data_IF_914549458093
#
_entry.id   IF_914549458093
#
_cell.length_a   1.000
_cell.length_b   1.000
_cell.length_c   1.000
_cell.angle_alpha   90.00
_cell.angle_beta   90.00
_cell.angle_gamma   90.00
#
_symmetry.space_group_name_H-M   'P 1'
#
loop_
_entity.id
_entity.type
_entity.pdbx_description
1 polymer ?
#
# COMPACT_ATOMS: atom_id res chain seq x y z
N UNK A 1 13.95 -13.17 5.02
CA UNK A 1 13.69 -12.92 3.45
C UNK A 1 14.56 -11.71 3.63
N UNK A 2 15.25 -11.47 2.10
CA UNK A 2 16.03 -10.83 1.88
C UNK A 2 14.62 -9.59 1.30
N UNK A 3 14.53 -8.01 1.45
CA UNK A 3 14.18 -7.33 1.08
C UNK A 3 14.71 -5.91 0.69
N UNK A 4 14.51 -5.77 -1.02
CA UNK A 4 15.24 -4.97 -1.58
C UNK A 4 14.53 -4.14 -2.13
N UNK A 5 13.93 -3.14 -1.34
CA UNK A 5 13.01 -2.20 -2.20
C UNK A 5 14.09 -1.47 -3.45
N UNK A 6 14.57 -1.82 -4.56
CA UNK A 6 15.32 -1.70 -5.51
C UNK A 6 14.26 -1.34 -6.63
N UNK A 7 14.35 -0.49 -7.01
CA UNK A 7 14.13 -0.05 -8.57
C UNK A 7 13.35 -1.18 -10.02
N UNK A 8 12.52 -0.36 -10.84
CA UNK A 8 12.74 -1.16 -11.67
C UNK A 8 13.96 -1.46 -12.46
N UNK A 9 14.95 -2.53 -12.47
CA UNK A 9 15.48 -2.67 -12.89
C UNK A 9 17.12 -3.64 -12.67
N UNK A 10 16.74 -4.21 -11.41
CA UNK A 10 17.68 -4.65 -10.79
C UNK A 10 18.05 -6.31 -11.17
N UNK A 11 17.02 -6.89 -11.97
CA UNK A 11 17.17 -8.15 -12.33
C UNK A 11 18.32 -9.17 -12.25
N UNK A 12 19.63 -8.13 -12.48
CA UNK A 12 20.75 -8.46 -12.37
C UNK A 12 22.00 -8.85 -11.30
N UNK A 13 20.85 -8.67 -9.89
CA UNK A 13 21.75 -8.83 -8.77
C UNK A 13 21.43 -9.73 -7.70
N UNK A 14 20.27 -10.81 -8.15
CA UNK A 14 20.11 -11.60 -7.50
C UNK A 14 21.40 -12.80 -7.53
N UNK A 15 21.69 -12.92 -8.94
CA UNK A 15 23.29 -13.64 -9.20
C UNK A 15 24.16 -13.84 -8.05
N UNK A 16 24.83 -12.24 -7.59
CA UNK A 16 25.86 -12.60 -6.43
C UNK A 16 25.72 -13.25 -5.33
N UNK A 17 23.97 -13.35 -4.92
CA UNK A 17 24.01 -14.29 -3.87
C UNK A 17 23.68 -15.58 -3.99
N UNK A 18 23.21 -15.68 -5.06
CA UNK A 18 23.26 -17.54 -5.43
C UNK A 18 24.47 -18.20 -5.51
N UNK A 19 25.55 -17.11 -6.05
CA UNK A 19 26.91 -17.80 -5.69
C UNK A 19 27.39 -17.94 -4.33
N UNK A 20 26.68 -17.68 -3.08
CA UNK A 20 27.08 -18.26 -1.63
C UNK A 20 25.80 -19.06 -1.25
N UNK A 21 25.19 -19.36 -1.83
CA UNK A 21 24.06 -20.22 -1.09
C UNK A 21 24.13 -21.55 -1.75
N UNK A 22 25.07 -21.27 -2.78
CA UNK A 22 25.15 -22.83 -3.53
C UNK A 22 26.36 -23.55 -3.12
N UNK A 23 27.16 -22.98 -1.79
CA UNK A 23 28.60 -23.48 -1.63
C UNK A 23 28.19 -24.66 0.07
N UNK A 24 26.76 -24.66 0.28
CA UNK A 24 26.59 -25.24 1.56
C UNK A 24 25.21 -26.16 1.16
N UNK A 25 25.95 -27.80 0.73
CA UNK A 25 25.63 -28.81 1.24
C UNK A 25 24.09 -29.48 1.64
N UNK A 26 23.91 -30.18 0.17
CA UNK A 26 22.42 -30.89 0.38
C UNK A 26 22.63 -32.19 1.12
N UNK A 27 21.93 -32.88 2.26
CA UNK A 27 21.74 -33.95 2.65
C UNK A 27 20.37 -34.36 2.50
N UNK A 28 19.97 -35.32 1.92
CA UNK A 28 19.14 -36.05 2.03
C UNK A 28 17.69 -36.55 3.67
N UNK A 29 16.61 -35.77 3.37
CA UNK A 29 15.69 -36.23 4.24
C UNK A 29 14.27 -36.72 3.55
N UNK A 30 14.27 -38.03 3.83
CA UNK A 30 12.83 -38.69 3.35
C UNK A 30 11.91 -38.32 4.55
N UNK A 31 10.66 -37.79 4.19
CA UNK A 31 9.61 -37.87 5.26
C UNK A 31 8.26 -38.65 4.93
N UNK A 32 8.03 -39.62 5.05
CA UNK A 32 7.02 -40.48 4.66
C UNK A 32 5.62 -39.73 5.44
N UNK A 33 4.55 -39.72 4.57
CA UNK A 33 3.33 -39.21 4.77
C UNK A 33 2.77 -39.84 6.26
N UNK A 34 1.66 -38.78 6.86
CA UNK A 34 0.68 -38.83 7.63
C UNK A 34 0.05 -37.67 7.43
N UNK A 35 -1.56 -38.35 7.08
CA UNK A 35 -2.87 -37.37 6.82
C UNK A 35 -2.76 -36.74 8.39
N UNK A 36 -2.61 -35.53 8.37
CA UNK A 36 -2.99 -34.57 10.14
C UNK A 36 -4.67 -34.37 9.57
N UNK A 37 -5.16 -34.32 10.78
CA UNK A 37 -6.50 -33.75 10.69
C UNK A 37 -7.13 -32.18 10.66
N UNK A 38 -7.73 -31.51 9.54
CA UNK A 38 -8.11 -30.68 9.80
C UNK A 38 -8.94 -29.85 10.82
N UNK A 39 -7.21 -29.40 11.62
CA UNK A 39 -7.59 -28.41 12.10
C UNK A 39 -8.44 -26.95 12.42
N UNK A 40 -9.22 -26.42 12.50
CA UNK A 40 -9.90 -25.03 12.41
C UNK A 40 -8.82 -23.97 12.25
N UNK A 41 -9.17 -23.10 10.82
CA UNK A 41 -8.34 -22.37 10.56
C UNK A 41 -8.85 -21.02 11.32
N UNK A 42 -9.10 -20.81 12.69
CA UNK A 42 -9.61 -19.41 13.36
C UNK A 42 -8.28 -18.81 13.70
N UNK A 43 -7.49 -17.98 12.99
CA UNK A 43 -6.51 -17.70 13.50
C UNK A 43 -5.52 -17.02 12.17
N UNK A 44 -6.21 -16.55 11.17
CA UNK A 44 -5.38 -15.97 10.36
C UNK A 44 -5.47 -14.24 10.65
N UNK A 45 -4.83 -13.79 11.55
CA UNK A 45 -4.41 -12.14 11.90
C UNK A 45 -4.05 -11.92 10.84
N UNK A 46 -4.19 -10.32 10.36
CA UNK A 46 -3.86 -9.66 9.05
C UNK A 46 -2.20 -9.09 10.24
N UNK A 47 -1.53 -8.03 9.28
CA UNK A 47 -0.40 -7.02 9.83
C UNK A 47 -0.66 -6.10 11.05
N UNK A 48 -2.37 -5.34 10.34
CA UNK A 48 -2.75 -4.46 11.34
C UNK A 48 -2.89 -4.64 12.58
N UNK A 49 -1.94 -4.24 13.71
CA UNK A 49 -2.34 -4.06 15.09
C UNK A 49 -3.43 -4.19 15.70
N UNK A 50 -3.32 -4.93 16.16
CA UNK A 50 -4.69 -4.68 17.23
C UNK A 50 -4.12 -3.75 18.13
N UNK A 51 -5.09 -2.87 18.83
CA UNK A 51 -5.29 -1.83 19.42
C UNK A 51 -4.24 -2.34 21.12
N UNK A 52 -3.48 -2.34 21.72
CA UNK A 52 -3.25 -3.09 22.52
C UNK A 52 -1.96 -3.55 22.37
N UNK A 53 -0.79 -3.67 20.98
CA UNK A 53 0.00 -4.47 20.68
C UNK A 53 1.08 -3.36 19.93
N UNK A 54 1.84 -3.07 20.84
CA UNK A 54 3.31 -1.74 20.60
C UNK A 54 4.35 -2.35 19.18
N UNK A 55 4.63 -0.88 18.43
CA UNK A 55 5.97 -1.28 17.94
C UNK A 55 6.94 0.02 18.08
N UNK A 56 7.56 -0.35 18.68
CA UNK A 56 9.11 0.69 18.86
C UNK A 56 9.71 0.63 17.35
N UNK A 57 10.42 2.01 17.10
CA UNK A 57 11.00 2.70 16.04
C UNK A 57 11.99 3.38 16.75
N UNK A 58 12.85 3.16 15.99
CA UNK A 58 14.38 3.97 16.01
C UNK A 58 14.83 4.69 15.20
N UNK A 59 15.10 5.90 15.63
CA UNK A 59 15.15 6.93 14.48
C UNK A 59 13.99 7.84 14.28
N UNK A 60 12.98 7.55 14.80
CA UNK A 60 11.52 8.16 14.36
C UNK A 60 11.38 9.72 14.25
N UNK A 61 12.23 10.52 14.40
CA UNK A 61 12.20 12.07 14.52
C UNK A 61 12.66 12.31 12.76
N UNK A 62 12.66 11.29 11.74
CA UNK A 62 12.53 12.07 10.43
C UNK A 62 12.68 10.48 9.27
N UNK A 63 12.30 10.66 7.94
CA UNK A 63 12.83 9.91 7.40
C UNK A 63 11.47 8.86 7.18
N UNK A 64 12.60 7.34 7.34
CA UNK A 64 12.24 6.02 6.96
C UNK A 64 11.50 5.78 8.35
N UNK A 65 12.05 6.07 9.32
CA UNK A 65 11.99 6.11 10.81
C UNK A 65 10.47 6.77 10.90
N UNK A 66 10.14 7.77 10.57
CA UNK A 66 9.00 8.76 10.90
C UNK A 66 7.76 7.93 10.27
N UNK A 67 8.11 7.52 8.48
CA UNK A 67 7.41 6.95 8.01
C UNK A 67 6.70 5.63 8.55
N UNK A 68 7.33 4.78 9.23
CA UNK A 68 7.35 3.78 9.74
C UNK A 68 6.41 4.09 10.94
N UNK A 69 6.62 5.10 11.77
CA UNK A 69 5.58 5.38 12.85
C UNK A 69 4.51 5.61 12.36
N UNK A 70 4.42 6.47 11.64
CA UNK A 70 3.31 6.91 10.66
C UNK A 70 2.18 5.51 10.42
N UNK A 71 2.81 5.18 9.61
CA UNK A 71 2.39 3.67 9.31
C UNK A 71 1.48 2.91 9.58
N UNK A 72 2.80 2.19 11.21
CA UNK A 72 2.27 1.61 11.79
C UNK A 72 1.39 1.94 12.48
N UNK A 73 1.13 3.35 13.23
CA UNK A 73 0.15 3.73 14.06
C UNK A 73 -1.36 4.09 13.06
N UNK A 74 -1.18 4.26 11.46
CA UNK A 74 -2.40 4.24 10.90
C UNK A 74 -3.09 2.59 10.52
N UNK A 75 -1.51 1.30 11.03
CA UNK A 75 -1.80 0.28 11.07
C UNK A 75 -2.68 -0.42 12.52
N UNK A 76 -2.70 0.63 13.58
CA UNK A 76 -3.32 0.09 14.45
C UNK A 76 -2.40 -0.57 15.92
N UNK A 77 -1.44 0.26 15.76
CA UNK A 77 -0.04 0.06 16.90
C UNK A 77 -0.01 0.77 17.67
N UNK A 78 0.04 0.80 18.83
CA UNK A 78 0.34 1.73 19.79
C UNK A 78 2.19 1.64 19.51
N UNK A 79 2.91 2.98 19.99
CA UNK A 79 4.18 3.11 19.44
C UNK A 79 4.89 3.86 20.67
N UNK A 80 6.45 2.85 20.64
CA UNK A 80 7.79 3.96 21.50
C UNK A 80 8.51 4.08 20.22
N UNK A 81 7.89 5.64 20.59
CA UNK A 81 9.10 6.29 19.20
C UNK A 81 10.73 6.98 20.09
N UNK A 82 11.52 6.02 19.53
CA UNK A 82 13.31 6.48 19.98
C UNK A 82 13.92 7.33 18.78
N UNK A 83 14.55 8.29 19.26
CA UNK A 83 15.98 9.45 18.71
C UNK A 83 16.44 10.30 20.34
N UNK A 84 16.68 11.23 19.27
CA UNK A 84 17.75 12.29 20.44
C UNK A 84 16.73 13.66 20.56
N UNK A 85 16.16 13.87 19.54
CA UNK A 85 15.58 15.03 19.35
C UNK A 85 14.05 14.59 20.03
N UNK A 86 14.00 14.70 21.05
CA UNK A 86 12.60 14.59 21.73
C UNK A 86 11.63 15.78 21.34
N UNK A 87 12.02 17.04 21.17
CA UNK A 87 10.74 17.75 20.54
C UNK A 87 9.83 17.25 19.12
N UNK A 88 11.17 16.93 18.44
CA UNK A 88 10.28 16.08 16.88
C UNK A 88 9.11 15.08 17.36
N UNK A 89 10.06 14.53 18.22
CA UNK A 89 8.99 13.23 18.79
C UNK A 89 7.85 13.54 19.34
N UNK A 90 7.80 14.65 20.17
CA UNK A 90 6.57 14.84 20.88
C UNK A 90 6.06 15.72 19.68
N UNK A 91 6.55 16.27 18.96
CA UNK A 91 5.33 16.72 17.91
C UNK A 91 4.52 15.24 16.93
N UNK A 92 5.50 14.62 17.00
CA UNK A 92 4.92 13.52 16.52
C UNK A 92 3.98 12.35 16.92
N UNK A 93 4.67 12.28 18.21
CA UNK A 93 3.75 11.69 19.18
C UNK A 93 2.11 12.25 19.26
N UNK A 94 2.21 13.51 19.44
CA UNK A 94 0.77 14.13 19.21
C UNK A 94 -0.18 14.38 17.85
N UNK A 95 0.74 14.26 16.86
CA UNK A 95 -0.08 14.01 15.40
C UNK A 95 -0.54 12.80 15.50
N UNK A 96 0.83 12.17 15.56
CA UNK A 96 -0.26 10.43 15.47
C UNK A 96 -0.97 9.72 16.59
N UNK A 97 -1.19 10.91 17.81
CA UNK A 97 -2.33 10.19 18.79
C UNK A 97 -3.48 10.63 18.22
N UNK A 98 -3.12 12.27 17.79
CA UNK A 98 -4.82 12.89 17.21
C UNK A 98 -5.21 12.05 15.84
N UNK A 99 -4.68 11.43 14.80
CA UNK A 99 -4.74 11.01 13.46
C UNK A 99 -4.77 9.60 13.97
N UNK A 100 -4.63 8.89 14.75
CA UNK A 100 -4.38 7.63 14.91
C UNK A 100 -4.85 6.75 16.00
N UNK A 101 -5.41 7.88 16.98
CA UNK A 101 -5.82 7.66 18.74
C UNK A 101 -4.44 6.19 19.21
N UNK A 102 -3.43 6.55 18.98
CA UNK A 102 -2.79 5.58 18.88
C UNK A 102 -1.76 6.10 19.78
N UNK A 103 -1.79 5.00 21.64
CA UNK A 103 -1.19 5.98 22.16
C UNK A 103 0.82 6.02 21.61
N UNK A 104 1.40 6.55 21.93
CA UNK A 104 2.80 7.19 21.61
C UNK A 104 3.53 7.55 23.03
N UNK A 105 4.48 6.61 23.12
CA UNK A 105 5.81 6.74 23.94
C UNK A 105 6.82 7.43 23.35
N UNK A 106 7.22 8.73 24.03
CA UNK A 106 8.40 9.45 23.55
C UNK A 106 9.47 8.63 24.17
N UNK A 107 10.43 8.29 23.83
CA UNK A 107 11.95 7.74 24.41
C UNK A 107 13.07 8.91 24.01
N UNK A 108 13.43 9.70 24.33
CA UNK A 108 14.66 10.14 24.09
C UNK A 108 16.01 9.74 24.42
N UNK A 109 16.93 9.28 23.32
CA UNK A 109 17.72 8.36 23.79
C UNK A 109 18.95 8.52 22.43
N UNK A 110 20.33 8.93 23.19
CA UNK A 110 21.33 8.44 21.92
C UNK A 110 21.99 7.27 21.84
N UNK A 111 21.66 6.53 21.43
CA UNK A 111 21.79 4.91 20.81
C UNK A 111 23.63 4.91 20.24
N UNK A 112 24.16 5.99 20.43
CA UNK A 112 25.98 5.12 20.58
C UNK A 112 26.10 5.60 22.09
N UNK A 113 25.22 5.77 23.08
CA UNK A 113 25.65 5.76 24.46
C UNK A 113 25.17 4.47 24.93
N UNK A 114 26.05 3.51 25.15
CA UNK A 114 25.56 2.07 26.14
C UNK A 114 25.00 2.58 27.07
N UNK A 115 24.39 3.21 27.71
CA UNK A 115 23.31 3.65 29.38
C UNK A 115 21.97 3.66 28.42
N UNK A 116 22.15 4.49 27.34
CA UNK A 116 20.45 4.70 26.61
C UNK A 116 20.29 3.46 26.29
N UNK A 117 21.14 2.54 25.58
CA UNK A 117 20.85 1.56 25.02
C UNK A 117 20.14 0.32 25.78
N UNK A 118 20.70 0.82 27.27
CA UNK A 118 20.89 -0.53 27.84
C UNK A 118 19.35 -0.41 28.77
N UNK A 119 18.69 1.12 28.69
CA UNK A 119 17.61 1.66 28.66
C UNK A 119 16.41 1.11 28.18
N UNK A 120 16.82 1.85 26.92
CA UNK A 120 15.64 0.84 25.74
C UNK A 120 15.93 -0.02 26.03
N UNK A 121 16.92 -0.83 25.87
CA UNK A 121 16.22 -2.42 25.51
C UNK A 121 15.59 -3.06 26.89
N UNK A 122 15.93 -2.37 28.05
CA UNK A 122 15.08 -2.69 29.54
C UNK A 122 13.86 -2.30 28.94
N UNK A 123 13.37 -1.46 28.91
CA UNK A 123 11.82 -1.01 28.48
C UNK A 123 10.99 -1.76 27.38
N UNK A 124 12.07 -2.83 26.45
CA UNK A 124 11.74 -3.49 25.43
C UNK A 124 11.35 -5.30 26.26
N UNK A 125 12.21 -5.19 26.92
CA UNK A 125 12.13 -6.77 28.05
C UNK A 125 10.52 -6.40 28.53
N UNK A 126 10.40 -5.23 29.28
CA UNK A 126 9.08 -5.22 29.99
C UNK A 126 8.20 -4.97 29.22
N UNK A 127 8.15 -5.01 28.51
CA UNK A 127 6.80 -5.18 27.09
C UNK A 127 6.31 -6.17 26.68
N UNK A 128 5.08 -6.72 27.24
CA UNK A 128 4.53 -7.74 26.76
C UNK A 128 3.73 -7.80 25.66
N UNK A 129 3.63 -6.52 25.43
CA UNK A 129 2.77 -6.40 24.10
C UNK A 129 3.62 -5.89 22.93
N UNK A 130 4.70 -6.01 23.14
CA UNK A 130 5.59 -5.65 21.59
C UNK A 130 5.40 -6.39 20.62
N UNK A 131 5.29 -6.23 19.71
CA UNK A 131 4.53 -6.94 18.27
C UNK A 131 6.15 -6.78 16.89
N UNK A 132 6.45 -5.53 16.94
CA UNK A 132 7.32 -5.31 16.37
C UNK A 132 8.47 -4.73 16.60
N UNK A 133 9.63 -4.48 16.43
CA UNK A 133 10.86 -3.86 16.18
C UNK A 133 11.28 -2.99 14.91
N UNK A 134 11.59 -1.53 15.22
CA UNK A 134 12.10 -1.43 13.97
C UNK A 134 13.55 -0.48 14.39
N UNK A 135 14.37 -1.56 13.92
CA UNK A 135 16.03 -0.87 13.96
C UNK A 135 16.20 -0.23 12.59
N UNK A 136 16.00 1.33 12.77
CA UNK A 136 16.19 2.18 11.85
C UNK A 136 16.87 3.27 12.27
N UNK A 137 17.27 3.72 13.52
CA UNK A 137 18.38 4.68 13.65
C UNK A 137 19.62 4.42 12.43
N UNK A 138 20.47 5.42 12.36
CA UNK A 138 21.54 5.57 11.51
C UNK A 138 21.74 6.76 11.55
N UNK A 139 22.88 6.84 10.54
CA UNK A 139 23.67 8.35 10.15
C UNK A 139 24.81 8.12 8.89
N UNK A 140 25.12 8.32 8.11
CA UNK A 140 26.70 8.68 7.31
C UNK A 140 27.97 9.58 7.80
N UNK A 141 28.36 9.23 7.19
CA UNK A 141 29.68 10.47 7.15
C UNK A 141 30.10 10.64 4.87
N UNK A 142 30.79 11.59 4.79
CA UNK A 142 31.00 11.49 3.58
C UNK A 142 32.60 12.03 3.23
N UNK A 143 33.78 11.26 4.02
CA UNK A 143 35.14 11.22 3.67
C UNK A 143 35.66 10.27 3.82
N UNK A 144 37.00 10.23 3.11
CA UNK A 144 37.64 9.38 3.13
C UNK A 144 37.81 8.33 4.12
N UNK A 145 38.08 7.42 4.68
CA UNK A 145 38.31 6.30 5.82
C UNK A 145 39.27 6.73 6.20
N UNK A 146 40.67 7.05 6.38
CA UNK A 146 41.58 7.89 6.89
C UNK A 146 41.72 8.90 7.28
N UNK A 147 40.88 10.23 6.48
CA UNK A 147 40.87 11.61 7.29
C UNK A 147 39.35 11.45 7.79
N UNK A 148 38.61 11.26 7.81
CA UNK A 148 37.36 11.05 9.02
C UNK A 148 37.68 10.50 10.33
N UNK A 149 37.11 12.10 11.21
CA UNK A 149 37.06 11.45 12.83
C UNK A 149 36.45 10.49 13.08
N UNK A 150 37.76 9.72 13.83
CA UNK A 150 37.75 7.96 13.90
C UNK A 150 36.32 7.91 15.17
N UNK A 151 36.31 9.08 16.08
CA UNK A 151 35.42 8.71 17.16
C UNK A 151 34.05 9.05 16.17
N UNK A 152 33.60 9.43 15.28
CA UNK A 152 32.47 9.83 14.35
C UNK A 152 32.14 8.14 13.93
N UNK A 153 33.34 7.65 13.29
CA UNK A 153 33.12 6.33 12.44
C UNK A 153 32.82 5.00 13.92
N UNK A 154 33.35 4.86 14.80
CA UNK A 154 33.30 4.19 15.73
C UNK A 154 31.73 4.71 16.83
N UNK A 155 30.89 5.76 16.63
CA UNK A 155 29.63 6.21 17.09
C UNK A 155 28.72 5.54 15.99
N UNK A 156 29.02 5.50 14.77
CA UNK A 156 28.34 4.87 13.65
C UNK A 156 28.03 3.49 13.48
N UNK A 157 29.01 3.04 14.08
CA UNK A 157 29.21 0.97 14.28
C UNK A 157 28.55 0.69 15.71
N UNK A 158 28.63 1.68 16.20
CA UNK A 158 27.94 1.45 17.77
C UNK A 158 26.74 1.60 17.44
N UNK A 159 25.71 2.85 16.39
CA UNK A 159 24.18 2.98 16.73
C UNK A 159 23.78 1.87 15.39
N UNK A 160 24.62 1.68 14.28
CA UNK A 160 24.13 0.98 13.72
C UNK A 160 24.14 -0.72 13.93
N UNK A 161 25.14 -1.11 14.55
CA UNK A 161 25.43 -2.40 15.00
C UNK A 161 25.12 -2.91 16.10
N UNK A 162 26.12 -2.09 17.30
CA UNK A 162 25.72 -2.84 18.67
C UNK A 162 23.99 -2.61 19.41
N UNK A 163 23.67 -1.04 18.73
CA UNK A 163 22.51 -0.85 19.60
C UNK A 163 21.44 -1.86 19.12
N UNK A 164 21.33 -2.21 17.58
CA UNK A 164 20.52 -3.04 16.70
C UNK A 164 20.77 -4.62 17.27
N UNK A 165 21.79 -5.04 17.61
CA UNK A 165 22.08 -6.30 18.53
C UNK A 165 21.31 -6.32 19.61
N UNK A 166 21.67 -5.43 20.38
CA UNK A 166 21.34 -4.96 22.02
C UNK A 166 19.52 -5.03 21.81
N UNK A 167 19.21 -4.08 21.28
CA UNK A 167 17.60 -4.48 20.96
C UNK A 167 16.83 -5.42 20.75
N UNK A 168 17.49 -6.16 19.47
CA UNK A 168 17.01 -7.49 19.11
C UNK A 168 17.16 -8.29 20.25
N UNK A 169 17.93 -8.71 20.64
CA UNK A 169 17.73 -9.91 21.28
C UNK A 169 17.19 -9.35 22.60
N UNK A 170 16.93 -8.15 23.21
CA UNK A 170 15.73 -8.17 23.77
C UNK A 170 14.51 -7.96 23.57
N UNK A 171 13.78 -7.78 21.93
CA UNK A 171 13.23 -7.94 21.25
C UNK A 171 12.68 -9.54 20.98
N UNK A 172 13.36 -10.01 21.00
CA UNK A 172 13.64 -11.67 20.83
C UNK A 172 13.36 -12.79 21.48
N UNK A 173 13.53 -12.36 22.66
CA UNK A 173 13.34 -13.03 24.03
C UNK A 173 11.52 -13.09 24.42
N UNK A 174 10.98 -11.89 24.57
CA UNK A 174 9.77 -11.73 24.34
C UNK A 174 8.71 -12.15 23.63
N UNK A 175 9.66 -11.93 22.12
CA UNK A 175 8.94 -12.12 20.78
C UNK A 175 8.69 -13.89 20.61
N UNK A 176 9.72 -14.62 20.74
CA UNK A 176 9.76 -16.07 20.99
C UNK A 176 8.89 -16.67 21.57
N UNK A 177 8.62 -16.21 22.98
CA UNK A 177 8.53 -17.06 24.14
C UNK A 177 6.60 -16.75 23.49
N UNK A 178 5.85 -15.99 22.97
CA UNK A 178 4.75 -15.87 22.85
C UNK A 178 4.73 -16.53 21.48
N UNK A 179 5.66 -16.70 20.65
CA UNK A 179 5.50 -17.25 19.47
C UNK A 179 5.04 -16.36 17.87
N UNK A 180 5.62 -15.47 18.16
CA UNK A 180 4.89 -13.87 17.17
C UNK A 180 5.48 -12.83 17.50
N UNK A 181 5.84 -12.22 16.51
CA UNK A 181 6.46 -11.16 16.50
C UNK A 181 7.70 -10.74 15.19
N UNK A 182 7.72 -9.57 14.90
CA UNK A 182 9.00 -9.30 13.63
C UNK A 182 10.02 -8.09 14.14
N UNK A 183 11.00 -8.30 13.62
CA UNK A 183 12.08 -7.21 13.55
C UNK A 183 12.71 -7.07 12.18
N UNK A 184 12.66 -5.40 12.21
CA UNK A 184 12.97 -4.72 10.67
C UNK A 184 14.45 -4.38 10.91
N UNK A 185 15.85 -4.45 10.53
CA UNK A 185 16.83 -4.36 10.58
C UNK A 185 16.62 -3.25 9.12
N UNK A 186 16.72 -1.95 9.48
CA UNK A 186 16.80 -1.04 8.30
C UNK A 186 18.70 -0.91 7.70
N UNK A 187 19.05 -1.76 7.14
CA UNK A 187 20.12 -1.63 6.08
C UNK A 187 20.10 -0.68 4.97
N UNK A 188 20.80 -1.17 4.10
CA UNK A 188 21.02 -0.24 2.79
C UNK A 188 21.70 -1.04 1.43
N UNK A 189 21.11 -0.73 0.05
CA UNK A 189 21.72 -1.31 -1.06
C UNK A 189 23.11 -0.91 -0.61
N UNK A 190 23.64 -0.23 0.21
CA UNK A 190 25.14 -0.12 0.35
C UNK A 190 25.93 -1.15 1.27
N UNK A 191 25.33 -1.57 1.80
CA UNK A 191 25.57 -3.09 2.82
C UNK A 191 25.79 -4.68 1.90
N UNK A 192 25.06 -4.17 0.24
CA UNK A 192 25.19 -5.14 -0.69
C UNK A 192 26.38 -4.81 -1.71
N UNK A 193 26.11 -3.62 -2.06
CA UNK A 193 27.44 -3.48 -2.82
C UNK A 193 28.32 -1.77 -2.16
N UNK A 194 29.40 -2.08 -1.78
CA UNK A 194 30.30 -1.07 -1.84
C UNK A 194 30.85 0.15 -2.47
N UNK A 195 30.25 1.31 -1.74
CA UNK A 195 31.01 2.69 -2.68
C UNK A 195 32.48 3.41 -1.86
N UNK A 196 32.92 4.10 -2.62
CA UNK A 196 33.75 5.03 -2.01
C UNK A 196 33.66 5.77 -1.50
N UNK A 197 34.09 6.11 -0.43
CA UNK A 197 33.99 6.99 0.80
C UNK A 197 32.93 6.67 1.30
N UNK A 198 32.42 5.74 1.69
CA UNK A 198 31.44 4.99 2.85
C UNK A 198 32.19 3.60 3.13
N UNK A 199 33.21 3.14 3.04
CA UNK A 199 33.30 1.84 4.13
C UNK A 199 32.91 1.06 5.24
N UNK A 200 32.92 2.29 6.19
CA UNK A 200 32.40 2.08 7.42
C UNK A 200 30.88 1.91 7.19
N UNK A 201 30.16 3.03 6.47
CA UNK A 201 28.83 2.66 6.23
C UNK A 201 28.43 2.13 5.80
N UNK A 202 28.89 1.46 4.79
CA UNK A 202 28.92 0.18 4.03
C UNK A 202 29.00 -1.48 4.85
N UNK A 203 30.30 -1.61 5.52
CA UNK A 203 30.32 -1.99 6.41
C UNK A 203 29.17 -2.49 7.37
N UNK A 204 28.88 -1.55 8.29
CA UNK A 204 27.72 -1.69 9.19
C UNK A 204 26.73 -2.15 8.45
N UNK A 205 25.93 -1.54 7.34
CA UNK A 205 25.04 -2.05 6.46
C UNK A 205 24.84 -3.55 6.41
N UNK A 206 26.33 -4.34 5.47
CA UNK A 206 26.63 -5.28 5.47
C UNK A 206 26.64 -6.31 6.77
N UNK A 207 27.15 -5.86 7.95
CA UNK A 207 26.33 -6.62 9.31
C UNK A 207 25.23 -6.53 9.55
N UNK A 208 24.48 -5.68 9.56
CA UNK A 208 22.79 -5.67 9.68
C UNK A 208 22.37 -6.39 8.67
N UNK A 209 22.87 -6.97 7.27
CA UNK A 209 22.14 -8.31 6.23
C UNK A 209 22.61 -9.17 6.84
N UNK A 210 24.03 -9.58 6.84
CA UNK A 210 24.28 -10.68 7.41
C UNK A 210 23.92 -11.72 8.74
N UNK A 211 23.34 -10.36 9.86
CA UNK A 211 23.03 -10.27 11.17
C UNK A 211 21.59 -10.82 10.82
N UNK A 212 20.73 -10.32 10.10
CA UNK A 212 19.35 -10.75 9.80
C UNK A 212 19.31 -12.05 8.98
N UNK A 213 20.14 -12.51 8.16
CA UNK A 213 20.31 -13.73 7.69
C UNK A 213 20.17 -14.54 8.84
N UNK A 214 21.22 -14.52 9.52
CA UNK A 214 21.61 -15.49 10.84
C UNK A 214 20.65 -15.57 11.81
N UNK A 215 19.56 -14.60 12.15
CA UNK A 215 18.66 -15.04 12.92
C UNK A 215 17.83 -15.16 11.96
N UNK A 216 17.27 -15.20 10.74
CA UNK A 216 16.09 -15.63 10.27
C UNK A 216 16.34 -17.50 9.74
N UNK A 217 17.52 -17.91 10.14
CA UNK A 217 18.00 -19.22 10.50
C UNK A 217 17.36 -19.77 11.56
N UNK A 218 18.00 -19.34 12.31
CA UNK A 218 17.27 -19.41 14.19
C UNK A 218 16.47 -19.05 14.15
N UNK A 219 15.47 -18.54 13.62
CA UNK A 219 14.12 -18.30 14.18
C UNK A 219 12.99 -19.66 13.03
N UNK A 220 13.57 -20.29 12.46
CA UNK A 220 12.52 -20.96 12.06
C UNK A 220 11.86 -21.69 12.87
N UNK A 221 10.36 -21.75 12.56
CA UNK A 221 9.34 -22.31 13.34
C UNK A 221 9.30 -21.81 14.87
N UNK A 222 9.68 -20.85 15.29
CA UNK A 222 9.44 -20.06 15.98
C UNK A 222 7.90 -19.24 16.56
N UNK A 223 7.37 -18.64 14.84
CA UNK A 223 6.56 -18.02 14.34
C UNK A 223 7.01 -16.15 14.31
N UNK A 224 8.24 -15.98 14.41
CA UNK A 224 9.01 -14.76 14.61
C UNK A 224 9.68 -14.71 13.48
N UNK A 225 9.67 -13.48 12.87
CA UNK A 225 10.40 -13.05 11.87
C UNK A 225 11.23 -11.92 12.07
N UNK A 226 12.06 -11.94 10.67
CA UNK A 226 13.29 -10.98 10.68
C UNK A 226 13.67 -10.40 9.18
N UNK A 227 13.96 -9.49 9.27
CA UNK A 227 13.85 -8.55 7.70
C UNK A 227 14.70 -7.79 7.82
N UNK A 228 16.00 -8.10 6.70
CA UNK A 228 16.91 -7.09 5.99
C UNK A 228 16.24 -6.00 5.45
N UNK A 229 15.78 -4.74 5.42
CA UNK A 229 15.41 -3.74 4.86
C UNK A 229 16.29 -3.48 4.22
N UNK A 230 16.99 -3.00 2.56
CA UNK A 230 17.99 -2.35 2.28
C UNK A 230 17.18 -1.42 1.26
N UNK A 231 17.03 0.00 1.89
CA UNK A 231 16.46 1.03 0.51
C UNK A 231 17.90 1.19 -0.34
N UNK A 232 17.16 1.73 -1.49
CA UNK A 232 17.73 2.43 -1.83
C UNK A 232 18.05 4.11 -1.75
N UNK A 233 18.12 5.03 -3.19
CA UNK A 233 18.29 6.39 -2.76
C UNK A 233 17.19 6.68 -2.09
N UNK A 234 16.29 7.53 -1.35
CA UNK A 234 15.42 8.05 -0.46
C UNK A 234 15.40 9.24 0.07
N UNK A 235 14.89 10.12 -0.48
CA UNK A 235 14.07 11.30 -0.27
C UNK A 235 14.20 11.81 1.82
N UNK A 236 15.01 11.95 1.88
CA UNK A 236 15.60 12.02 3.27
C UNK A 236 16.55 13.00 3.93
N UNK A 237 16.21 13.89 5.19
CA UNK A 237 17.08 14.63 5.36
C UNK A 237 19.03 13.76 5.16
N UNK A 238 18.99 12.89 5.52
CA UNK A 238 20.10 11.60 5.25
C UNK A 238 21.12 12.03 4.04
N UNK A 239 20.97 12.22 3.37
CA UNK A 239 21.36 12.69 2.38
C UNK A 239 21.96 14.02 2.02
N UNK A 240 21.28 15.01 2.46
CA UNK A 240 21.23 16.10 2.51
C UNK A 240 22.60 16.19 3.71
N UNK A 241 22.42 15.59 4.98
CA UNK A 241 23.43 15.76 5.71
C UNK A 241 24.97 15.37 5.25
N UNK A 242 25.27 14.95 4.37
CA UNK A 242 26.04 14.37 3.58
C UNK A 242 26.45 14.24 2.23
N UNK A 243 25.65 16.04 1.78
CA UNK A 243 26.59 16.75 0.55
C UNK A 243 25.91 15.80 -0.83
N UNK A 244 25.07 14.78 -0.86
CA UNK A 244 25.11 13.80 -2.05
C UNK A 244 24.10 13.77 -2.99
N UNK A 245 23.20 14.75 -2.81
CA UNK A 245 21.61 15.32 -3.78
C UNK A 245 21.71 15.65 -4.89
N UNK A 246 23.47 15.91 -5.35
CA UNK A 246 23.66 16.72 -6.37
C UNK A 246 23.95 16.24 -7.97
N UNK A 247 23.57 14.66 -7.83
CA UNK A 247 24.18 13.92 -8.73
C UNK A 247 23.08 12.72 -9.35
N UNK A 248 22.45 12.41 -8.74
CA UNK A 248 21.74 10.97 -8.36
C UNK A 248 20.11 11.75 -9.43
N UNK A 249 19.71 10.84 -10.85
CA UNK A 249 18.63 11.35 -11.68
C UNK A 249 17.35 10.96 -10.45
N UNK A 250 16.14 12.11 -10.62
CA UNK A 250 14.73 12.09 -9.96
C UNK A 250 14.43 9.98 -9.66
N UNK A 251 14.34 9.79 -10.86
CA UNK A 251 13.62 8.41 -11.27
C UNK A 251 14.16 7.57 -10.31
N UNK A 252 15.85 8.12 -9.72
CA UNK A 252 16.05 6.43 -8.88
C UNK A 252 15.96 7.33 -7.50
N UNK A 253 14.83 8.04 -7.09
CA UNK A 253 14.83 8.67 -5.90
C UNK A 253 13.70 7.87 -5.39
N UNK A 254 13.53 7.24 -3.90
CA UNK A 254 12.20 6.84 -3.94
C UNK A 254 11.53 7.78 -2.14
N UNK A 255 10.48 7.59 -2.47
CA UNK A 255 10.08 8.28 -1.20
C UNK A 255 9.75 7.15 -0.10
N UNK A 256 9.62 7.96 1.62
CA UNK A 256 10.03 7.17 2.70
C UNK A 256 8.76 5.84 2.84
N UNK A 257 7.62 6.32 1.97
CA UNK A 257 6.57 5.67 2.48
C UNK A 257 6.50 4.73 1.98
N UNK A 258 7.28 4.81 0.16
CA UNK A 258 6.95 3.69 -0.95
C UNK A 258 8.08 2.76 -0.09
N UNK A 259 9.09 2.87 0.62
CA UNK A 259 9.74 2.11 1.04
C UNK A 259 9.52 1.22 2.30
N UNK A 260 8.69 2.28 3.49
CA UNK A 260 7.56 1.41 4.26
C UNK A 260 6.73 0.38 3.67
N UNK A 261 6.00 0.76 2.75
CA UNK A 261 5.54 -0.21 2.38
C UNK A 261 5.75 -1.80 1.73
N UNK A 262 6.66 -1.77 0.70
CA UNK A 262 6.94 -2.46 0.24
C UNK A 262 7.81 -3.16 1.27
N UNK A 263 8.47 -2.12 2.32
CA UNK A 263 9.09 -3.68 3.69
C UNK A 263 7.52 -4.15 4.26
N UNK A 264 6.49 -3.88 4.62
CA UNK A 264 5.46 -4.35 5.63
C UNK A 264 5.17 -5.62 4.48
N UNK A 265 4.41 -5.14 3.14
CA UNK A 265 4.22 -5.69 1.74
C UNK A 265 5.00 -7.07 2.29
N UNK A 266 6.77 -7.32 1.73
CA UNK A 266 7.27 -8.39 1.93
C UNK A 266 6.86 -9.31 3.20
N UNK A 267 6.99 -8.72 4.35
CA UNK A 267 6.71 -9.66 5.95
C UNK A 267 5.22 -9.84 5.66
N UNK A 268 4.07 -9.65 5.01
CA UNK A 268 3.02 -10.29 4.91
C UNK A 268 3.36 -11.52 3.32
N UNK A 269 3.99 -10.97 2.46
CA UNK A 269 4.73 -12.80 1.55
C UNK A 269 5.11 -13.62 2.44
N UNK A 270 6.15 -13.30 3.41
CA UNK A 270 6.86 -14.31 4.19
C UNK A 270 5.89 -14.70 5.14
N UNK A 271 4.88 -14.16 5.54
CA UNK A 271 4.06 -14.58 6.47
C UNK A 271 3.18 -15.66 6.20
N UNK A 272 2.44 -15.41 4.63
CA UNK A 272 1.98 -16.11 3.96
C UNK A 272 2.65 -17.18 3.10
N UNK A 273 3.90 -17.45 3.29
CA UNK A 273 4.49 -17.73 1.79
C UNK A 273 4.09 -19.60 1.66
N UNK A 274 4.01 -19.87 3.04
CA UNK A 274 3.29 -21.39 3.22
C UNK A 274 1.83 -21.87 2.93
N UNK A 275 0.73 -20.78 2.67
CA UNK A 275 -0.60 -20.40 2.77
C UNK A 275 -1.14 -20.59 1.74
N UNK A 276 -1.16 -21.64 1.03
CA UNK A 276 -1.77 -21.93 -0.46
C UNK A 276 -3.52 -21.01 -0.30
N UNK A 277 -3.84 -20.56 -0.07
CA UNK A 277 -5.24 -19.79 0.02
C UNK A 277 -5.10 -18.40 0.12
N UNK A 278 -3.89 -17.91 0.03
CA UNK A 278 -3.67 -16.51 0.63
C UNK A 278 -2.49 -16.26 -0.37
N UNK A 279 -2.76 -15.19 -1.54
CA UNK A 279 -1.28 -14.82 -2.46
C UNK A 279 -1.46 -13.42 -2.02
N UNK A 280 -0.50 -12.81 -1.34
CA UNK A 280 -0.20 -11.49 -1.31
C UNK A 280 0.58 -10.21 -2.65
N UNK A 281 -0.28 -9.46 -2.96
CA UNK A 281 0.05 -8.69 -4.23
C UNK A 281 0.34 -7.34 -3.47
N UNK A 282 1.67 -6.90 -4.14
CA UNK A 282 1.61 -5.41 -3.96
C UNK A 282 1.70 -4.11 -5.35
N UNK A 283 1.02 -3.65 -5.46
CA UNK A 283 0.58 -2.83 -7.03
C UNK A 283 -0.02 -2.19 -6.76
N UNK A 284 0.15 -1.07 -7.73
CA UNK A 284 -0.99 -0.30 -7.67
C UNK A 284 -2.07 -0.47 -8.41
N UNK A 285 -3.39 -0.37 -7.54
CA UNK A 285 -4.36 -0.58 -7.86
C UNK A 285 -5.43 -0.16 -9.14
N UNK A 286 -4.41 0.96 -9.44
CA UNK A 286 -5.25 1.39 -10.81
C UNK A 286 -4.63 0.74 -12.03
N UNK A 287 -3.59 0.65 -11.68
CA UNK A 287 -2.68 -0.61 -12.74
C UNK A 287 -2.54 -1.85 -13.09
N UNK A 288 -3.30 -2.57 -11.79
CA UNK A 288 -3.23 -3.66 -11.93
C UNK A 288 -3.96 -4.45 -12.50
N UNK A 289 -4.13 -5.32 -13.33
CA UNK A 289 -4.54 -6.12 -13.97
C UNK A 289 -5.30 -7.35 -13.26
N UNK A 290 -6.65 -7.05 -13.12
CA UNK A 290 -7.76 -8.13 -12.51
C UNK A 290 -8.15 -9.16 -13.13
N UNK A 291 -8.19 -9.02 -14.51
CA UNK A 291 -8.31 -10.50 -15.02
C UNK A 291 -7.05 -11.64 -15.20
N UNK A 292 -6.19 -10.71 -14.73
CA UNK A 292 -4.48 -11.93 -14.33
C UNK A 292 -4.97 -12.96 -13.47
N UNK A 293 -5.50 -12.81 -12.31
CA UNK A 293 -5.68 -13.74 -11.25
C UNK A 293 -6.82 -14.41 -11.75
N UNK A 294 -7.83 -14.10 -12.38
CA UNK A 294 -8.97 -14.76 -13.16
C UNK A 294 -8.84 -15.80 -14.48
N UNK A 295 -7.55 -15.56 -14.99
CA UNK A 295 -7.44 -16.15 -16.05
C UNK A 295 -6.17 -17.43 -15.01
N UNK A 296 -5.76 -17.09 -14.09
CA UNK A 296 -4.56 -17.86 -13.39
C UNK A 296 -5.35 -18.93 -12.38
N UNK A 297 -6.57 -18.60 -11.88
CA UNK A 297 -7.47 -19.10 -11.27
C UNK A 297 -8.78 -20.25 -12.28
N UNK A 298 -8.90 -19.85 -13.37
CA UNK A 298 -9.76 -20.30 -14.35
C UNK A 298 -11.01 -19.95 -13.87
N UNK A 299 -11.46 -19.00 -13.01
CA UNK A 299 -12.73 -18.56 -12.66
C UNK A 299 -13.02 -17.17 -12.73
N UNK A 300 -14.45 -16.67 -12.45
CA UNK A 300 -14.86 -15.33 -11.96
C UNK A 300 -14.39 -15.31 -10.12
N UNK A 301 -13.74 -13.70 -10.15
CA UNK A 301 -13.31 -13.04 -8.57
C UNK A 301 -14.39 -12.51 -8.26
N UNK A 302 -14.87 -12.45 -6.91
CA UNK A 302 -15.18 -11.25 -6.12
C UNK A 302 -13.97 -10.52 -5.67
N UNK A 303 -14.46 -9.28 -5.48
CA UNK A 303 -13.73 -8.15 -5.08
C UNK A 303 -14.30 -7.39 -3.84
N UNK A 304 -13.31 -7.61 -2.92
CA UNK A 304 -14.23 -6.79 -1.32
C UNK A 304 -12.56 -5.83 -1.00
N UNK A 305 -13.58 -4.58 -0.86
CA UNK A 305 -11.97 -3.43 -0.48
C UNK A 305 -13.03 -2.45 0.02
N UNK A 306 -11.96 -1.90 0.79
CA UNK A 306 -12.49 -0.22 1.56
C UNK A 306 -11.91 0.55 0.16
N UNK A 307 -12.18 1.24 -0.25
CA UNK A 307 -11.15 2.28 -1.12
C UNK A 307 -10.79 3.78 -0.67
N UNK A 308 -9.96 4.09 -0.83
CA UNK A 308 -9.35 5.55 -0.91
C UNK A 308 -10.27 6.58 -1.42
N UNK A 309 -10.13 7.51 -0.66
CA UNK A 309 -11.33 8.66 -1.21
C UNK A 309 -10.90 9.51 -2.59
N UNK A 310 -9.27 9.58 -2.61
CA UNK A 310 -8.97 10.32 -3.86
C UNK A 310 -9.28 9.09 -5.01
N UNK A 311 -9.13 8.18 -4.81
CA UNK A 311 -8.68 7.47 -6.22
C UNK A 311 -10.36 6.41 -6.43
N UNK A 312 -11.34 6.40 -5.36
CA UNK A 312 -12.44 5.58 -5.18
C UNK A 312 -13.02 5.23 -7.07
N UNK A 313 -13.24 6.41 -7.44
CA UNK A 313 -14.47 6.54 -8.83
C UNK A 313 -13.57 6.15 -9.94
N UNK A 314 -12.11 6.57 -9.92
CA UNK A 314 -11.26 6.03 -11.30
C UNK A 314 -10.89 4.61 -10.83
N UNK A 315 -11.05 3.68 -10.11
CA UNK A 315 -10.57 2.78 -9.46
C UNK A 315 -12.06 1.86 -9.99
N UNK A 316 -13.42 2.23 -9.37
CA UNK A 316 -14.18 2.18 -9.72
C UNK A 316 -14.56 1.87 -11.74
N UNK A 317 -14.22 2.95 -11.95
CA UNK A 317 -14.38 2.67 -13.48
C UNK A 317 -13.24 1.62 -14.21
N UNK A 318 -12.19 1.38 -13.71
CA UNK A 318 -11.12 0.40 -13.81
C UNK A 318 -11.96 -1.08 -13.42
N UNK A 319 -12.44 -1.34 -12.45
CA UNK A 319 -13.40 -2.70 -12.31
C UNK A 319 -14.24 -2.26 -13.23
N UNK A 320 -15.30 -2.11 -13.63
CA UNK A 320 -16.21 -1.77 -14.39
C UNK A 320 -15.88 -2.30 -15.96
N UNK A 321 -14.65 -1.58 -16.31
CA UNK A 321 -14.09 -1.88 -17.62
C UNK A 321 -13.11 -3.73 -17.95
N UNK A 322 -12.87 -4.30 -16.37
CA UNK A 322 -12.53 -5.77 -15.67
C UNK A 322 -13.89 -6.52 -16.01
N UNK A 323 -15.43 -5.71 -15.67
CA UNK A 323 -16.56 -6.78 -15.39
C UNK A 323 -16.64 -7.86 -15.39
N UNK A 324 -15.88 -8.15 -17.11
CA UNK A 324 -15.76 -9.61 -17.68
C UNK A 324 -15.28 -10.68 -16.71
N UNK A 325 -14.29 -10.38 -15.74
CA UNK A 325 -13.79 -11.18 -14.95
C UNK A 325 -14.57 -11.29 -13.64
N UNK A 326 -15.07 -10.79 -13.36
CA UNK A 326 -15.86 -9.98 -12.19
C UNK A 326 -17.07 -10.77 -11.71
N UNK A 327 -17.28 -11.27 -10.26
CA UNK A 327 -18.33 -11.55 -10.18
C UNK A 327 -19.08 -11.27 -9.14
N UNK A 328 -18.80 -10.29 -8.55
CA UNK A 328 -18.94 -9.75 -7.52
C UNK A 328 -18.08 -8.33 -6.85
N UNK A 329 -18.59 -7.01 -6.80
CA UNK A 329 -17.87 -6.20 -6.02
C UNK A 329 -18.77 -5.69 -4.68
N UNK A 330 -18.11 -5.78 -3.43
CA UNK A 330 -18.03 -5.48 -2.41
C UNK A 330 -17.53 -4.52 -1.69
N UNK A 331 -18.03 -2.63 -1.81
CA UNK A 331 -17.00 -1.63 -1.60
C UNK A 331 -17.43 -0.46 -0.65
N UNK A 332 -16.73 -0.25 0.18
CA UNK A 332 -16.49 0.87 1.37
C UNK A 332 -16.06 1.94 0.82
N UNK A 333 -17.13 2.96 0.06
CA UNK A 333 -16.51 4.20 -0.32
C UNK A 333 -17.42 5.78 0.35
N UNK A 334 -17.02 6.60 0.55
CA UNK A 334 -17.56 7.99 0.87
C UNK A 334 -19.30 7.81 0.29
N UNK A 335 -20.16 7.76 1.64
CA UNK A 335 -21.17 8.17 1.10
C UNK A 335 -21.75 9.04 -0.20
N UNK A 336 -21.66 9.88 -0.63
CA UNK A 336 -21.35 10.81 -1.74
C UNK A 336 -21.11 9.68 -2.90
N UNK A 337 -19.64 9.05 -2.84
CA UNK A 337 -19.50 8.28 -4.29
C UNK A 337 -20.90 6.92 -4.13
N UNK A 338 -21.40 6.67 -3.16
CA UNK A 338 -22.45 5.53 -3.24
C UNK A 338 -23.22 6.71 -3.90
N UNK A 339 -23.87 7.30 -3.25
CA UNK A 339 -25.10 8.04 -3.68
C UNK A 339 -25.09 8.01 -5.23
N UNK A 340 -23.81 8.97 -5.71
CA UNK A 340 -23.71 8.71 -7.50
C UNK A 340 -23.45 7.82 -8.35
N UNK A 341 -23.44 6.34 -7.38
CA UNK A 341 -23.66 5.30 -8.20
C UNK A 341 -25.30 4.37 -8.51
N UNK A 342 -25.96 4.72 -7.76
CA UNK A 342 -27.55 4.51 -7.18
C UNK A 342 -28.33 5.68 -7.70
N UNK A 343 -27.79 6.82 -8.03
CA UNK A 343 -28.82 7.88 -8.41
C UNK A 343 -29.82 7.89 -9.68
N UNK A 344 -31.13 8.17 -9.22
CA UNK A 344 -31.90 8.29 -10.29
C UNK A 344 -32.32 8.87 -11.73
N UNK A 345 -31.95 8.93 -12.63
CA UNK A 345 -32.49 10.34 -13.50
C UNK A 345 -33.00 11.49 -12.84
N UNK A 346 -32.76 12.72 -13.31
CA UNK A 346 -33.27 13.88 -12.86
C UNK A 346 -32.56 14.30 -11.68
N UNK A 347 -31.41 13.31 -10.64
CA UNK A 347 -30.81 13.73 -9.68
C UNK A 347 -29.68 14.89 -9.66
N UNK A 348 -29.30 15.68 -8.75
CA UNK A 348 -28.10 15.80 -8.59
C UNK A 348 -26.77 15.26 -8.98
N UNK A 349 -27.23 14.36 -8.32
CA UNK A 349 -26.21 13.03 -7.68
C UNK A 349 -26.01 11.95 -9.42
N UNK A 350 -27.06 11.85 -9.88
CA UNK A 350 -26.70 11.33 -11.42
C UNK A 350 -25.97 11.32 -11.88
N UNK A 351 -25.42 10.77 -12.86
CA UNK A 351 -24.15 11.33 -13.51
C UNK A 351 -23.19 9.47 -14.12
N UNK A 352 -21.99 9.92 -14.97
CA UNK A 352 -21.60 8.73 -15.46
C UNK A 352 -21.47 7.80 -14.52
N UNK A 353 -21.48 7.92 -13.61
CA UNK A 353 -20.97 6.43 -12.50
C UNK A 353 -22.57 6.22 -12.43
N UNK A 354 -23.64 6.55 -12.21
CA UNK A 354 -24.47 5.94 -12.12
C UNK A 354 -25.35 4.96 -13.37
N UNK A 355 -24.72 5.62 -14.29
CA UNK A 355 -24.96 4.98 -15.93
C UNK A 355 -24.72 3.95 -16.06
N UNK A 356 -23.09 4.11 -15.71
CA UNK A 356 -22.03 2.93 -15.97
C UNK A 356 -22.54 1.53 -15.33
N UNK A 357 -22.06 2.14 -13.30
CA UNK A 357 -22.69 0.84 -12.26
C UNK A 357 -24.31 0.29 -12.76
N UNK A 358 -25.31 1.19 -13.47
CA UNK A 358 -26.30 0.32 -13.56
C UNK A 358 -26.61 -0.31 -15.01
N UNK A 359 -25.56 -0.05 -16.23
CA UNK A 359 -25.64 -0.93 -17.03
C UNK A 359 -25.39 -2.00 -16.53
N UNK A 360 -24.66 -2.07 -15.87
CA UNK A 360 -23.29 -3.61 -15.84
C UNK A 360 -23.78 -4.54 -14.62
N UNK A 361 -24.32 -3.81 -14.02
CA UNK A 361 -24.57 -4.32 -12.60
C UNK A 361 -25.84 -4.11 -11.97
N UNK A 362 -26.64 -4.82 -11.13
CA UNK A 362 -27.42 -4.75 -10.09
C UNK A 362 -27.06 -3.89 -8.80
N UNK A 363 -27.06 -2.61 -8.40
CA UNK A 363 -26.36 -1.80 -7.93
C UNK A 363 -26.97 -0.95 -6.60
N UNK A 364 -26.50 -1.91 -5.33
CA UNK A 364 -27.46 -0.99 -4.48
C UNK A 364 -26.39 -0.68 -2.85
N UNK A 365 -26.70 -0.01 -1.96
CA UNK A 365 -26.26 0.18 -1.05
C UNK A 365 -26.84 -0.28 -0.10
N UNK A 366 -25.84 -0.97 0.27
CA UNK A 366 -26.11 -2.63 1.39
C UNK A 366 -26.17 -1.39 2.99
N UNK A 367 -25.47 -0.87 3.49
CA UNK A 367 -25.57 -0.40 4.53
C UNK A 367 -24.80 0.75 5.16
N UNK A 368 -25.14 1.44 5.55
CA UNK A 368 -24.46 2.75 6.13
C UNK A 368 -23.23 2.34 6.91
N UNK A 369 -21.94 3.28 7.02
CA UNK A 369 -21.07 3.42 7.99
C UNK A 369 -20.69 4.46 9.16
N UNK A 370 -20.53 4.22 10.23
CA UNK A 370 -21.10 5.86 10.83
C UNK A 370 -19.54 6.20 10.79
N UNK A 371 -18.94 7.36 11.33
CA UNK A 371 -17.69 7.80 11.24
C UNK A 371 -16.70 7.17 12.70
N UNK A 372 -17.87 7.30 13.88
CA UNK A 372 -17.28 6.05 14.64
C UNK A 372 -16.72 4.69 14.83
N UNK A 373 -16.99 4.09 13.68
CA UNK A 373 -16.62 2.88 13.35
C UNK A 373 -14.84 3.01 12.65
N UNK A 374 -14.48 4.03 12.66
CA UNK A 374 -13.03 4.47 11.99
C UNK A 374 -12.23 5.16 13.64
N UNK A 375 -10.92 5.19 12.83
CA UNK A 375 -9.91 5.50 13.67
C UNK A 375 -8.59 6.31 13.19
N UNK A 376 -9.03 7.41 12.90
CA UNK A 376 -9.86 8.54 13.93
C UNK A 376 -11.02 8.40 12.93
N UNK A 377 -12.33 9.15 13.34
CA UNK A 377 -13.60 9.26 13.03
C UNK A 377 -13.00 10.31 12.06
N UNK A 378 -13.60 9.74 10.52
CA UNK A 378 -13.87 10.86 9.17
C UNK A 378 -15.02 11.82 9.46
N UNK A 379 -14.59 13.05 8.92
CA UNK A 379 -15.67 14.18 8.90
C UNK A 379 -16.66 13.46 8.07
N UNK A 380 -16.76 12.64 7.16
CA UNK A 380 -17.59 12.22 6.25
C UNK A 380 -17.88 10.82 6.61
N UNK A 381 -19.38 10.56 6.39
CA UNK A 381 -19.75 9.16 6.06
C UNK A 381 -19.06 8.60 5.02
N UNK A 382 -19.28 7.27 5.43
CA UNK A 382 -19.52 6.01 4.25
C UNK A 382 -20.04 4.91 3.70
N UNK A 383 -20.28 4.39 3.22
CA UNK A 383 -21.44 3.16 2.98
C UNK A 383 -20.67 2.09 2.12
N UNK A 384 -21.20 1.08 2.50
CA UNK A 384 -21.05 -0.46 1.72
C UNK A 384 -21.52 -0.42 0.60
N UNK A 385 -21.46 -0.20 -0.90
CA UNK A 385 -21.86 -0.25 -1.68
C UNK A 385 -21.88 -2.01 -2.79
N UNK A 386 -23.15 -2.67 -3.10
CA UNK A 386 -22.83 -4.09 -3.43
C UNK A 386 -23.30 -3.89 -4.85
N UNK A 387 -22.05 -4.39 -6.21
CA UNK A 387 -22.24 -4.37 -7.42
C UNK A 387 -22.95 -5.57 -7.64
N UNK A 388 -24.02 -6.96 -8.13
CA UNK A 388 -23.86 -8.01 -8.38
C UNK A 388 -24.01 -8.07 -10.25
N UNK A 389 -22.77 -8.44 -11.02
CA UNK A 389 -22.73 -8.37 -12.25
C UNK A 389 -23.79 -9.11 -13.17
N UNK A 390 -24.23 -8.53 -13.90
CA UNK A 390 -25.20 -8.78 -15.12
C UNK A 390 -24.56 -10.09 -15.69
N UNK A 391 -25.00 -11.07 -16.35
CA UNK A 391 -24.68 -11.75 -17.49
C UNK A 391 -24.72 -11.08 -18.64
N UNK A 392 -25.33 -10.11 -19.24
CA UNK A 392 -25.36 -9.49 -20.20
C UNK A 392 -25.64 -8.18 -19.73
N UNK A 393 -25.63 -6.64 -20.28
CA UNK A 393 -25.86 -5.54 -20.14
C UNK A 393 -27.47 -5.63 -19.83
N UNK A 394 -27.70 -4.50 -19.39
CA UNK A 394 -28.99 -4.33 -18.44
C UNK A 394 -30.00 -3.98 -19.81
N UNK A 395 -29.71 -3.00 -20.82
CA UNK A 395 -29.67 -2.53 -22.27
C UNK A 395 -29.15 -2.91 -23.41
N UNK A 396 -29.25 -3.00 -24.50
CA UNK A 396 -28.71 -3.18 -25.69
C UNK A 396 -27.88 -1.70 -25.59
N UNK A 397 -26.46 -1.95 -26.07
CA UNK A 397 -25.39 -0.64 -25.77
C UNK A 397 -25.08 -0.23 -27.30
N UNK A 398 -24.99 -0.88 -28.36
CA UNK A 398 -24.48 -0.65 -29.65
C UNK A 398 -23.06 -0.54 -29.33
N UNK A 399 -22.58 0.62 -30.12
CA UNK A 399 -21.05 0.59 -30.11
C UNK A 399 -20.60 1.64 -28.55
N UNK A 400 -19.92 0.59 -27.28
CA UNK A 400 -19.36 1.36 -26.47
C UNK A 400 -18.80 2.64 -26.25
N UNK A 401 -18.10 2.85 -27.68
CA UNK A 401 -17.15 4.22 -27.87
C UNK A 401 -17.87 5.26 -28.08
N UNK A 402 -19.09 5.14 -28.78
CA UNK A 402 -19.99 6.03 -29.34
C UNK A 402 -21.02 6.67 -27.57
N UNK A 403 -21.20 5.20 -26.96
CA UNK A 403 -22.01 5.41 -25.87
C UNK A 403 -21.32 6.47 -24.57
N UNK A 404 -19.84 5.64 -24.54
CA UNK A 404 -19.16 6.83 -23.69
C UNK A 404 -18.90 8.25 -24.17
N UNK A 405 -18.89 8.31 -25.47
CA UNK A 405 -18.71 9.86 -25.81
C UNK A 405 -20.06 10.53 -25.71
N UNK A 406 -20.87 10.34 -25.65
CA UNK A 406 -22.37 10.93 -25.78
C UNK A 406 -22.33 10.80 -24.04
N UNK A 407 -22.50 10.01 -23.42
CA UNK A 407 -22.36 10.22 -21.73
C UNK A 407 -21.40 11.25 -21.10
N UNK A 408 -20.02 10.91 -21.55
CA UNK A 408 -19.53 12.00 -21.42
C UNK A 408 -19.29 13.27 -22.27
N UNK A 409 -19.44 13.84 -22.87
CA UNK A 409 -19.94 14.95 -23.70
C UNK A 409 -21.45 15.40 -22.68
N UNK A 410 -22.14 15.20 -22.66
CA UNK A 410 -23.65 15.42 -21.79
C UNK A 410 -23.49 15.38 -20.45
N UNK A 411 -22.49 15.30 -19.84
CA UNK A 411 -21.85 15.19 -17.82
C UNK A 411 -20.48 16.32 -18.29
N UNK A 412 -19.83 16.45 -19.04
CA UNK A 412 -19.04 17.56 -19.42
C UNK A 412 -19.75 19.23 -19.74
N UNK A 413 -20.63 18.99 -20.42
CA UNK A 413 -21.32 20.27 -20.87
C UNK A 413 -22.51 20.33 -19.90
N UNK A 414 -22.73 20.05 -18.88
CA UNK A 414 -24.02 19.64 -17.83
C UNK A 414 -25.09 20.51 -17.78
N UNK A 415 -24.80 21.95 -18.07
CA UNK A 415 -25.17 22.76 -17.91
C UNK A 415 -25.94 23.24 -19.29
N UNK A 416 -25.45 22.56 -20.30
CA UNK A 416 -25.98 22.69 -21.59
C UNK A 416 -27.55 22.34 -22.10
N UNK A 417 -28.16 22.02 -23.08
CA UNK A 417 -29.07 21.19 -23.39
C UNK A 417 -28.59 20.22 -23.89
N UNK A 418 -28.83 18.83 -23.93
CA UNK A 418 -28.30 17.70 -24.71
C UNK A 418 -27.67 17.95 -26.49
N UNK A 419 -28.48 18.43 -26.68
CA UNK A 419 -28.29 19.10 -28.61
C UNK A 419 -27.00 19.95 -29.13
N UNK A 420 -27.14 20.67 -27.93
CA UNK A 420 -25.33 21.90 -27.62
C UNK A 420 -24.82 20.49 -27.17
N UNK A 421 -24.83 19.93 -25.98
CA UNK A 421 -23.35 19.00 -25.66
C UNK A 421 -23.25 18.72 -26.68
N UNK A 422 -23.91 17.45 -27.51
CA UNK A 422 -23.56 16.84 -28.43
C UNK A 422 -22.56 17.42 -29.55
N UNK A 423 -23.13 18.64 -29.84
CA UNK A 423 -23.18 19.31 -30.84
C UNK A 423 -21.13 19.91 -30.47
N UNK A 424 -20.99 20.38 -29.56
CA UNK A 424 -19.78 20.25 -28.76
C UNK A 424 -18.64 18.83 -29.04
N UNK A 425 -19.24 18.01 -28.67
CA UNK A 425 -18.19 16.96 -29.00
C UNK A 425 -18.54 16.64 -30.35
N UNK A 426 -18.84 17.02 -31.46
CA UNK A 426 -18.27 16.86 -32.35
C UNK A 426 -19.78 15.78 -33.60
N UNK A 427 -21.01 15.31 -32.59
CA UNK A 427 -21.56 14.90 -33.69
C UNK A 427 -22.50 16.24 -34.23
N UNK A 428 -22.95 15.56 -35.76
CA UNK A 428 -23.50 16.32 -36.64
C UNK A 428 -24.79 17.00 -36.14
N UNK A 429 -25.36 18.14 -36.32
CA UNK A 429 -26.32 18.96 -35.61
C UNK A 429 -27.50 18.34 -36.21
N UNK A 430 -27.82 17.46 -37.58
CA UNK A 430 -28.63 16.87 -38.56
C UNK A 430 -28.95 15.53 -37.94
N UNK A 431 -28.01 14.70 -37.41
CA UNK A 431 -28.01 13.84 -37.15
C UNK A 431 -28.70 13.25 -35.53
N UNK A 432 -27.98 14.55 -34.46
CA UNK A 432 -28.50 14.87 -33.72
C UNK A 432 -29.98 15.05 -33.37
N UNK A 433 -30.73 16.09 -34.45
CA UNK A 433 -31.91 16.18 -34.73
C UNK A 433 -32.42 15.39 -34.90
N UNK A 434 -32.07 14.40 -35.90
CA UNK A 434 -32.91 13.10 -36.43
C UNK A 434 -32.82 12.16 -35.02
N UNK A 435 -32.16 11.95 -34.52
CA UNK A 435 -31.86 10.97 -33.36
C UNK A 435 -32.69 11.41 -32.17
N UNK A 436 -32.94 12.68 -31.89
CA UNK A 436 -33.69 12.97 -30.60
C UNK A 436 -35.20 13.00 -30.88
N UNK A 437 -35.59 13.65 -32.68
CA UNK A 437 -36.95 13.38 -32.80
C UNK A 437 -37.47 12.24 -33.20
N UNK A 438 -36.24 11.17 -33.61
CA UNK A 438 -37.45 9.68 -33.29
C UNK A 438 -37.19 8.64 -32.19
N UNK A 439 -36.46 9.33 -31.27
CA UNK A 439 -36.56 8.98 -29.79
C UNK A 439 -37.41 9.63 -28.75
N UNK A 440 -38.44 10.85 -29.16
CA UNK A 440 -39.03 11.32 -28.70
C UNK A 440 -38.58 12.68 -27.97
N UNK A 441 -37.60 12.69 -27.61
CA UNK A 441 -36.28 13.45 -26.52
C UNK A 441 -36.84 14.65 -26.45
N UNK A 442 -36.93 15.40 -25.45
CA UNK A 442 -37.40 17.16 -25.71
C UNK A 442 -35.87 17.86 -26.06
N UNK A 443 -36.11 19.14 -26.81
CA UNK A 443 -35.35 20.13 -27.42
C UNK A 443 -34.81 20.76 -25.86
N UNK A 444 -35.33 20.41 -25.15
CA UNK A 444 -34.72 21.19 -24.02
C UNK A 444 -34.04 20.11 -22.92
N UNK A 445 -34.46 18.90 -23.05
CA UNK A 445 -33.56 17.86 -22.39
C UNK A 445 -31.82 17.96 -22.16
N UNK A 446 -31.79 17.67 -20.78
CA UNK A 446 -30.16 17.80 -20.63
C UNK A 446 -29.76 16.46 -19.95
N UNK A 447 -28.39 16.00 -20.08
CA UNK A 447 -27.45 14.95 -19.82
C UNK A 447 -28.25 13.94 -18.40
N UNK A 448 -28.83 15.05 -17.41
CA UNK A 448 -29.22 14.52 -16.34
C UNK A 448 -30.84 14.09 -16.00
N UNK A 449 -31.69 14.15 -17.20
CA UNK A 449 -32.86 13.89 -17.48
C UNK A 449 -33.01 12.80 -18.11
N UNK A 450 -31.84 11.99 -18.83
CA UNK A 450 -31.67 10.86 -19.43
C UNK A 450 -31.91 10.00 -19.32
N UNK A 451 -32.55 8.58 -19.15
CA UNK A 451 -32.38 7.55 -18.33
C UNK A 451 -31.48 6.59 -18.94
N UNK A 452 -31.48 5.26 -18.46
CA UNK A 452 -30.24 4.28 -19.25
C UNK A 452 -30.67 3.67 -20.66
N UNK A 453 -31.82 3.63 -20.76
CA UNK A 453 -32.33 3.36 -22.35
C UNK A 453 -32.37 4.14 -23.10
N UNK A 454 -32.62 5.66 -22.51
CA UNK A 454 -32.10 6.96 -23.95
C UNK A 454 -31.04 6.96 -24.14
N UNK A 455 -30.26 6.99 -23.14
CA UNK A 455 -28.85 7.18 -23.24
C UNK A 455 -28.37 6.12 -24.37
N UNK A 456 -28.43 5.01 -24.27
CA UNK A 456 -28.32 3.75 -25.35
C UNK A 456 -28.59 3.44 -26.42
N UNK A 457 -29.88 4.35 -26.94
CA UNK A 457 -30.87 4.30 -27.79
C UNK A 457 -30.45 5.24 -28.35
N UNK A 458 -29.95 6.78 -28.12
CA UNK A 458 -29.57 7.55 -28.45
C UNK A 458 -28.36 7.40 -29.11
N UNK A 459 -26.97 6.51 -28.09
CA UNK A 459 -25.54 6.29 -28.58
C UNK A 459 -25.80 5.57 -30.00
N UNK A 460 -26.91 4.67 -29.96
CA UNK A 460 -27.25 3.83 -31.46
C UNK A 460 -27.70 4.36 -32.54
N UNK A 461 -28.42 5.64 -32.26
CA UNK A 461 -28.54 6.45 -33.21
C UNK A 461 -27.77 7.24 -33.84
N UNK A 462 -26.41 7.73 -33.14
CA UNK A 462 -25.64 8.15 -33.52
C UNK A 462 -24.08 7.84 -34.25
N UNK A 463 -24.61 6.42 -34.29
CA UNK A 463 -23.60 5.17 -34.59
C UNK A 463 -23.30 5.63 -35.85
N UNK A 464 -21.86 5.14 -36.62
CA UNK A 464 -21.79 6.21 -37.89
C UNK A 464 -21.19 7.42 -38.06
N UNK A 465 -19.55 7.16 -37.70
CA UNK A 465 -18.24 8.69 -38.01
C UNK A 465 -19.01 8.86 -39.10
N UNK A 466 -19.56 9.68 -40.14
CA UNK A 466 -18.64 10.40 -41.27
C UNK A 466 -17.32 11.55 -40.43
N UNK A 467 -16.16 10.28 -40.74
CA UNK A 467 -14.84 11.33 -40.81
C UNK A 467 -14.89 12.70 -41.10
N UNK A 468 -14.67 13.98 -40.99
CA UNK A 468 -14.74 14.79 -41.66
C UNK A 468 -13.28 14.58 -42.52
#
# INVERSE_FOLDING_TARGET
>A
SFTVASMPGSRLHAERLSLHSEARGRGPERFSGKRSEVRNITGGRGMAGKRGETALVTGASSGIGEAFARRLAADGYDLVVVARREELLRELADELSGAHGAAVEVEPADLSVEADVARVAQRIREDGSLAMLVNNAGFSTAEKFVDADLESQLRMAHVHNLAALSLTHAALQGMIARGRGSVINVSSIAGLVPAPYNAVYDATKGFLVLFSEGLHQELRGTGVRVQALCPGYTHTGFHAAIGVERNIPEGFWLNPEEVVDASLADLLKERFSGTESVEIIWADALQFDFRGPCRKWGRKIKVVANLPYEISSPLIFRLLKERDCLSLLVLMVQLEVARRMVAPPGTKDYGPLAIWSRLYADVRIAFRVKPASFIPPPQVQSAVVKFEFLPQTRVQVGDEKTLEEVIRSTFTYRRKTLGKALQLAGFPASRIKTARESLGISPMARGETLDLEEFCALARALEGREKP
#
